data_IF_107334100933
#
_entry.id   IF_107334100933
#
_cell.length_a   1.000
_cell.length_b   1.000
_cell.length_c   1.000
_cell.angle_alpha   90.00
_cell.angle_beta   90.00
_cell.angle_gamma   90.00
#
_symmetry.space_group_name_H-M   'P 1'
#
loop_
_entity.id
_entity.type
_entity.pdbx_description
1 polymer ?
#
# COMPACT_ATOMS: atom_id res chain seq x y z
N UNK A 1 -32.71 -5.58 31.63
CA UNK A 1 -32.01 -4.36 32.03
C UNK A 1 -30.17 -4.60 31.76
N UNK A 2 -29.66 -5.74 31.15
CA UNK A 2 -28.22 -5.71 30.91
C UNK A 2 -28.31 -4.76 29.31
N UNK A 3 -28.89 -4.91 28.52
CA UNK A 3 -28.78 -4.16 27.40
C UNK A 3 -29.00 -2.34 27.54
N UNK A 4 -29.68 -1.97 28.77
CA UNK A 4 -29.73 -0.67 28.72
C UNK A 4 -28.37 -0.14 29.73
N UNK A 5 -28.23 -0.85 30.20
CA UNK A 5 -26.46 -0.32 30.83
C UNK A 5 -25.61 -0.60 30.35
N UNK A 6 -25.49 -1.58 29.22
CA UNK A 6 -24.46 -1.83 28.44
C UNK A 6 -24.90 -0.12 26.88
N UNK A 7 -25.63 0.17 26.72
CA UNK A 7 -26.12 1.37 26.06
C UNK A 7 -25.57 1.92 26.94
N UNK A 8 -25.81 2.77 28.00
CA UNK A 8 -25.82 3.35 29.03
C UNK A 8 -23.70 3.67 29.11
N UNK A 9 -23.62 2.76 29.32
CA UNK A 9 -21.95 2.18 29.38
C UNK A 9 -21.11 2.89 28.04
N UNK A 10 -21.47 2.47 27.13
CA UNK A 10 -21.11 3.13 25.48
C UNK A 10 -21.46 4.38 25.60
N UNK A 11 -22.43 4.97 26.04
CA UNK A 11 -22.74 6.33 25.69
C UNK A 11 -21.78 7.29 26.41
N UNK A 12 -21.12 6.74 28.05
CA UNK A 12 -20.63 7.19 28.22
C UNK A 12 -19.21 7.00 27.89
N UNK A 13 -18.55 6.31 27.19
CA UNK A 13 -17.36 5.49 26.45
C UNK A 13 -17.11 6.59 25.29
N UNK A 14 -18.34 7.00 24.19
CA UNK A 14 -18.21 7.48 23.37
C UNK A 14 -17.68 9.11 23.84
N UNK A 15 -18.74 9.76 24.80
CA UNK A 15 -17.96 11.31 25.43
C UNK A 15 -16.70 11.21 26.38
N UNK A 16 -16.12 10.36 27.38
CA UNK A 16 -15.19 9.89 27.56
C UNK A 16 -13.74 10.31 26.23
N UNK A 17 -14.00 9.69 25.24
CA UNK A 17 -12.97 9.31 24.03
C UNK A 17 -13.06 10.79 22.93
N UNK A 18 -14.70 11.39 23.53
CA UNK A 18 -14.82 12.33 22.72
C UNK A 18 -14.90 11.95 21.20
N UNK A 19 -15.64 10.50 20.65
CA UNK A 19 -16.11 10.49 19.66
C UNK A 19 -17.56 10.81 19.52
N UNK A 20 -17.48 10.86 17.92
CA UNK A 20 -18.57 10.95 17.76
C UNK A 20 -19.23 9.90 16.30
N UNK A 21 -20.62 9.41 16.02
CA UNK A 21 -20.55 8.65 14.72
C UNK A 21 -21.28 9.49 13.15
N UNK A 22 -20.88 9.17 12.14
CA UNK A 22 -20.91 9.53 11.25
C UNK A 22 -21.54 8.80 10.19
N UNK A 23 -22.54 9.23 10.07
CA UNK A 23 -23.39 8.57 8.59
C UNK A 23 -23.73 9.09 7.29
N UNK A 24 -22.70 8.74 6.45
CA UNK A 24 -23.13 9.36 4.91
C UNK A 24 -24.32 8.85 4.23
N UNK A 25 -25.22 9.83 3.62
CA UNK A 25 -26.36 9.04 2.92
C UNK A 25 -26.66 10.04 2.18
N UNK A 26 -27.08 8.80 0.77
CA UNK A 26 -27.39 9.48 -0.21
C UNK A 26 -28.37 8.63 -0.88
N UNK A 27 -29.68 8.82 -0.85
CA UNK A 27 -30.79 7.89 -1.30
C UNK A 27 -31.21 6.66 -1.15
N UNK A 28 -31.09 6.99 0.36
CA UNK A 28 -30.97 5.49 1.07
C UNK A 28 -32.12 5.98 2.60
N UNK A 29 -33.53 6.49 1.82
CA UNK A 29 -34.29 6.48 3.18
C UNK A 29 -35.12 5.10 3.34
N UNK A 30 -35.13 4.46 2.64
CA UNK A 30 -35.54 3.00 3.29
C UNK A 30 -35.18 2.53 4.52
N UNK A 31 -33.69 2.25 4.73
CA UNK A 31 -32.81 1.84 6.07
C UNK A 31 -32.03 3.07 7.05
N UNK A 32 -32.44 4.14 6.70
CA UNK A 32 -31.61 5.36 7.61
C UNK A 32 -32.53 5.30 8.57
N UNK A 33 -33.56 5.37 8.80
CA UNK A 33 -34.44 5.03 9.86
C UNK A 33 -33.99 4.32 11.27
N UNK A 34 -33.92 2.61 10.92
CA UNK A 34 -33.19 1.55 10.98
C UNK A 34 -31.90 1.56 11.71
N UNK A 35 -31.09 2.22 10.61
CA UNK A 35 -29.57 2.18 11.18
C UNK A 35 -29.58 3.94 12.14
N UNK A 36 -30.39 4.67 12.25
CA UNK A 36 -30.17 5.39 13.36
C UNK A 36 -30.69 5.15 14.61
N UNK A 37 -31.69 4.50 14.30
CA UNK A 37 -32.91 4.45 15.53
C UNK A 37 -31.48 3.11 16.41
N UNK A 38 -31.03 2.57 15.68
CA UNK A 38 -30.28 1.37 16.03
C UNK A 38 -28.96 1.91 16.77
N UNK A 39 -28.16 3.16 15.87
CA UNK A 39 -26.79 3.98 16.28
C UNK A 39 -27.28 4.88 17.77
N UNK A 40 -28.48 5.36 17.71
CA UNK A 40 -29.01 6.30 18.69
C UNK A 40 -28.82 5.58 20.12
N UNK A 41 -28.86 4.71 19.84
CA UNK A 41 -29.09 3.63 21.60
C UNK A 41 -27.58 3.55 21.93
N UNK A 42 -26.91 3.66 21.37
CA UNK A 42 -25.40 3.67 21.54
C UNK A 42 -24.47 4.84 21.71
N UNK A 43 -25.03 5.77 20.70
CA UNK A 43 -24.09 7.58 20.73
C UNK A 43 -25.38 8.35 20.62
N UNK A 44 -24.71 9.06 21.35
CA UNK A 44 -25.89 10.44 21.44
C UNK A 44 -25.47 11.31 20.15
N UNK A 45 -23.65 11.32 20.12
CA UNK A 45 -23.33 12.35 19.13
C UNK A 45 -23.30 11.52 18.18
N UNK A 46 -24.03 12.05 16.83
CA UNK A 46 -24.40 11.63 15.59
C UNK A 46 -24.47 12.54 14.88
N UNK A 47 -23.42 12.67 13.44
CA UNK A 47 -23.22 13.54 12.23
C UNK A 47 -23.98 12.99 11.33
N UNK A 48 -25.20 13.03 10.89
CA UNK A 48 -25.63 12.47 9.26
C UNK A 48 -25.08 13.32 8.41
N UNK A 49 -24.58 13.09 7.02
CA UNK A 49 -24.02 13.78 5.99
C UNK A 49 -25.04 13.33 4.73
N UNK A 50 -26.15 14.11 4.35
CA UNK A 50 -26.68 13.80 3.11
C UNK A 50 -26.33 14.53 2.28
N UNK A 51 -25.82 13.52 1.17
CA UNK A 51 -24.64 13.92 -0.09
C UNK A 51 -25.95 14.31 -1.12
N UNK A 52 -26.77 15.05 -1.25
CA UNK A 52 -27.80 15.62 -1.57
C UNK A 52 -28.73 14.66 -2.69
N UNK A 53 -29.20 14.12 -1.32
CA UNK A 53 -30.55 13.14 -1.79
C UNK A 53 -31.86 13.64 -2.63
N UNK A 54 -32.45 12.73 -3.35
CA UNK A 54 -33.29 13.15 -4.13
C UNK A 54 -34.44 12.71 -3.99
N UNK A 55 -34.61 11.37 -2.53
CA UNK A 55 -35.61 11.00 -2.61
C UNK A 55 -36.16 10.99 -0.78
N UNK A 56 -36.86 10.66 -0.17
CA UNK A 56 -37.46 10.89 0.70
C UNK A 56 -36.55 11.07 2.35
N UNK A 57 -34.75 11.00 2.00
CA UNK A 57 -34.35 10.92 3.15
C UNK A 57 -34.72 12.35 4.27
N UNK A 58 -34.61 13.20 3.55
CA UNK A 58 -34.82 14.34 4.49
C UNK A 58 -35.81 14.41 5.30
N UNK A 59 -37.20 13.70 4.71
CA UNK A 59 -38.19 13.67 5.63
C UNK A 59 -38.31 12.40 6.70
N UNK A 60 -37.28 11.11 6.68
CA UNK A 60 -36.63 10.25 7.42
C UNK A 60 -36.20 11.23 8.92
N UNK A 61 -34.97 12.24 7.98
CA UNK A 61 -34.04 12.62 8.81
C UNK A 61 -35.03 13.63 10.02
N UNK A 62 -36.12 14.16 9.41
CA UNK A 62 -37.06 15.19 10.14
C UNK A 62 -37.33 15.18 11.57
N UNK A 63 -37.55 14.05 11.91
CA UNK A 63 -37.91 13.22 13.27
C UNK A 63 -36.65 13.44 14.26
N UNK A 64 -35.80 13.32 13.64
CA UNK A 64 -34.41 13.40 14.50
C UNK A 64 -33.56 14.59 15.04
N UNK A 65 -34.44 15.23 16.02
CA UNK A 65 -34.08 16.78 16.40
C UNK A 65 -32.40 16.48 17.04
N UNK A 66 -32.52 15.79 17.09
CA UNK A 66 -30.69 15.09 18.67
C UNK A 66 -29.70 14.99 17.69
N UNK A 67 -29.77 14.72 16.42
CA UNK A 67 -28.51 14.48 15.49
C UNK A 67 -28.16 15.76 14.66
N UNK A 68 -26.50 15.71 14.14
CA UNK A 68 -26.41 16.92 13.60
C UNK A 68 -26.46 16.60 12.00
N UNK A 69 -27.25 17.21 11.11
CA UNK A 69 -27.57 17.03 9.59
C UNK A 69 -26.71 17.81 9.42
N UNK A 70 -25.18 17.96 8.10
CA UNK A 70 -24.73 18.24 7.26
C UNK A 70 -25.55 18.01 6.10
N UNK A 71 -26.26 19.25 5.50
CA UNK A 71 -27.32 18.33 4.14
C UNK A 71 -26.66 19.83 2.63
N UNK A 72 -26.38 19.27 1.95
CA UNK A 72 -26.09 20.07 1.09
C UNK A 72 -27.07 19.73 -1.19
N UNK A 73 -27.38 20.17 -1.49
CA UNK A 73 -28.56 20.47 -2.70
C UNK A 73 -28.25 19.30 -3.78
N UNK A 74 -26.70 19.05 -3.88
CA UNK A 74 -25.66 18.61 -5.03
C UNK A 74 -25.15 17.01 -4.68
N UNK A 75 -25.17 16.00 -5.24
CA UNK A 75 -24.36 14.80 -4.36
C UNK A 75 -22.87 15.37 -5.56
N UNK A 76 -22.16 14.67 -4.65
CA UNK A 76 -20.69 15.13 -4.86
C UNK A 76 -19.62 13.76 -4.46
N UNK A 77 -20.30 12.88 -3.98
CA UNK A 77 -20.00 11.73 -3.62
C UNK A 77 -19.30 11.14 -1.95
N UNK A 78 -19.38 9.81 -1.96
CA UNK A 78 -19.41 9.22 -0.66
C UNK A 78 -18.25 9.86 -0.01
N UNK A 79 -16.97 10.29 -0.67
CA UNK A 79 -15.18 10.88 -0.42
C UNK A 79 -15.22 11.96 0.32
N UNK A 80 -16.57 12.60 -0.42
CA UNK A 80 -16.94 14.14 0.23
C UNK A 80 -17.79 14.43 1.00
N UNK A 81 -19.04 13.63 1.20
CA UNK A 81 -19.46 13.39 2.46
C UNK A 81 -18.79 13.02 3.79
N UNK A 82 -17.74 11.75 3.43
CA UNK A 82 -16.74 11.75 4.61
C UNK A 82 -16.04 13.28 4.74
N UNK A 83 -15.31 13.64 3.58
CA UNK A 83 -14.62 14.64 4.40
C UNK A 83 -14.84 15.62 5.43
N UNK A 84 -16.40 16.32 4.50
CA UNK A 84 -17.29 17.30 4.82
C UNK A 84 -17.72 16.31 6.68
N UNK A 85 -18.13 15.30 7.06
CA UNK A 85 -18.26 15.00 8.29
C UNK A 85 -16.96 15.01 8.90
N UNK A 86 -16.16 14.20 9.05
CA UNK A 86 -14.85 14.82 9.56
C UNK A 86 -14.64 16.24 10.09
N UNK A 87 -14.50 16.85 9.01
CA UNK A 87 -14.42 18.41 9.04
C UNK A 87 -15.14 19.06 9.80
N UNK A 88 -16.73 18.34 9.90
CA UNK A 88 -17.85 19.10 10.88
C UNK A 88 -17.21 18.58 12.23
N UNK A 89 -17.55 17.21 12.33
CA UNK A 89 -16.68 16.51 13.69
C UNK A 89 -15.57 17.03 14.37
N UNK A 90 -14.24 17.36 13.63
CA UNK A 90 -13.17 17.73 14.46
C UNK A 90 -13.65 19.85 14.60
N UNK A 91 -14.05 20.37 13.72
CA UNK A 91 -14.79 21.87 14.40
C UNK A 91 -15.74 21.55 15.65
N UNK A 92 -16.56 20.69 15.47
CA UNK A 92 -17.06 20.18 16.79
C UNK A 92 -16.21 19.69 18.16
N UNK A 93 -15.33 19.50 17.96
CA UNK A 93 -13.97 19.55 19.02
C UNK A 93 -14.14 17.91 19.33
N UNK A 94 -14.36 16.96 18.41
CA UNK A 94 -14.13 15.29 18.34
C UNK A 94 -13.12 15.40 18.25
N UNK A 95 -12.26 14.14 18.72
CA UNK A 95 -11.16 13.32 18.58
C UNK A 95 -11.24 12.20 17.37
N UNK A 96 -12.26 11.82 17.68
CA UNK A 96 -11.87 10.12 16.61
C UNK A 96 -14.19 10.87 16.41
N UNK A 97 -13.96 9.77 14.97
CA UNK A 97 -14.84 9.67 14.49
C UNK A 97 -15.10 8.33 13.95
N UNK A 98 -16.48 7.33 13.99
CA UNK A 98 -16.63 6.09 13.67
C UNK A 98 -17.83 6.86 12.46
N UNK A 99 -17.49 6.06 11.24
CA UNK A 99 -18.25 5.77 9.92
C UNK A 99 -18.77 4.67 9.95
N UNK A 100 -19.75 4.78 9.63
CA UNK A 100 -20.87 3.58 9.52
C UNK A 100 -21.83 3.77 8.35
N UNK A 101 -22.42 2.73 7.35
CA UNK A 101 -22.90 3.35 5.90
C UNK A 101 -24.44 3.22 6.43
N UNK A 102 -25.19 3.77 5.66
CA UNK A 102 -26.95 3.84 5.56
C UNK A 102 -27.66 3.17 5.03
N UNK A 103 -26.94 1.88 4.72
CA UNK A 103 -27.73 0.57 4.07
C UNK A 103 -28.05 -0.67 5.14
N UNK A 104 -27.96 -0.31 6.26
CA UNK A 104 -28.37 -0.98 7.03
C UNK A 104 -27.47 -2.69 7.57
N UNK A 105 -26.24 -2.92 6.70
CA UNK A 105 -25.52 -3.72 6.81
C UNK A 105 -24.65 -3.86 8.10
N UNK A 106 -24.36 -2.54 8.69
CA UNK A 106 -23.51 -3.04 9.94
C UNK A 106 -24.14 -3.11 11.34
N UNK A 107 -24.15 -3.17 12.03
CA UNK A 107 -24.89 -3.45 13.55
C UNK A 107 -24.02 -2.25 14.61
N UNK A 108 -24.89 -1.79 15.29
CA UNK A 108 -24.49 -0.69 16.28
C UNK A 108 -23.64 -0.94 17.46
N UNK A 109 -24.24 -2.43 17.40
CA UNK A 109 -23.35 -2.93 18.89
C UNK A 109 -22.05 -3.21 18.49
N UNK A 110 -21.23 -3.46 17.47
CA UNK A 110 -20.00 -3.28 17.25
C UNK A 110 -19.26 -1.95 17.46
N UNK A 111 -19.71 -0.65 17.45
CA UNK A 111 -19.58 0.22 17.76
C UNK A 111 -18.41 0.26 18.75
N UNK A 112 -18.73 -0.57 19.92
CA UNK A 112 -17.99 -0.93 21.56
C UNK A 112 -16.48 -1.16 20.96
N UNK A 113 -16.40 -2.01 19.98
CA UNK A 113 -14.96 -2.62 19.96
C UNK A 113 -14.27 -1.86 19.34
N UNK A 114 -14.95 -1.00 18.93
CA UNK A 114 -13.53 0.61 18.12
C UNK A 114 -12.98 1.17 19.14
N UNK A 115 -14.02 1.84 20.07
CA UNK A 115 -14.03 2.37 21.37
C UNK A 115 -12.78 1.62 22.20
N UNK A 116 -12.74 0.46 22.64
CA UNK A 116 -11.93 0.00 23.76
C UNK A 116 -10.69 -0.22 22.63
N UNK A 117 -10.36 0.08 21.55
CA UNK A 117 -9.14 0.23 21.38
C UNK A 117 -8.01 1.14 20.98
N UNK A 118 -9.13 2.67 21.36
CA UNK A 118 -8.37 4.16 21.07
C UNK A 118 -7.38 3.99 22.23
N UNK A 119 -7.23 3.71 23.50
CA UNK A 119 -6.43 3.77 24.10
C UNK A 119 -4.97 3.19 24.06
N UNK A 120 -4.87 2.12 23.76
CA UNK A 120 -3.88 1.33 22.95
C UNK A 120 -3.05 1.58 21.81
N UNK A 121 -4.13 2.47 21.01
CA UNK A 121 -3.65 2.83 19.91
C UNK A 121 -4.43 4.15 18.95
N UNK A 122 -4.13 5.55 20.27
CA UNK A 122 -5.02 6.76 20.06
C UNK A 122 -5.00 7.26 18.40
N UNK A 123 -3.78 7.23 17.77
CA UNK A 123 -4.06 7.87 16.43
C UNK A 123 -3.67 6.49 15.36
N UNK A 124 -4.44 5.46 15.57
CA UNK A 124 -4.61 4.70 14.42
C UNK A 124 -6.11 4.60 14.00
N UNK A 125 -6.10 4.60 12.70
CA UNK A 125 -7.21 4.24 11.89
C UNK A 125 -7.40 2.72 12.08
N UNK A 126 -8.89 2.15 12.28
CA UNK A 126 -9.38 0.92 13.04
C UNK A 126 -10.38 0.62 11.93
N UNK A 127 -10.39 -0.34 11.18
CA UNK A 127 -11.04 -1.11 10.18
C UNK A 127 -11.68 -2.33 10.70
N UNK A 128 -13.32 -2.35 10.58
CA UNK A 128 -14.67 -2.88 11.05
C UNK A 128 -13.90 -4.20 10.38
N UNK A 129 -12.94 -5.75 10.39
CA UNK A 129 -12.68 -6.63 9.35
C UNK A 129 -13.95 -7.52 9.56
N UNK A 130 -14.81 -7.90 8.09
CA UNK A 130 -15.56 -8.63 8.49
C UNK A 130 -15.30 -10.37 8.46
N UNK A 131 -15.97 -11.39 8.87
CA UNK A 131 -15.35 -12.70 8.77
C UNK A 131 -15.71 -12.76 6.72
N UNK A 132 -14.86 -13.16 6.53
CA UNK A 132 -14.73 -13.35 5.11
C UNK A 132 -15.05 -14.88 4.46
N UNK A 133 -14.64 -15.42 5.69
CA UNK A 133 -15.03 -17.41 5.69
C UNK A 133 -16.02 -17.52 5.85
N UNK A 134 -16.84 -16.69 5.95
CA UNK A 134 -18.94 -16.84 6.09
C UNK A 134 -18.79 -17.25 4.56
N UNK A 135 -20.03 -18.17 4.24
CA UNK A 135 -20.58 -19.14 2.85
C UNK A 135 -21.49 -17.84 2.24
N UNK A 136 -21.71 -16.68 2.55
CA UNK A 136 -22.56 -15.73 1.52
C UNK A 136 -22.16 -14.85 1.37
N UNK A 137 -20.72 -14.57 0.85
CA UNK A 137 -20.19 -13.56 0.51
C UNK A 137 -20.22 -14.24 -1.01
N UNK A 138 -21.07 -13.16 -1.90
CA UNK A 138 -20.95 -13.36 -3.56
C UNK A 138 -19.33 -13.14 -4.45
N UNK A 139 -18.84 -13.94 -5.20
CA UNK A 139 -18.03 -14.25 -5.43
C UNK A 139 -17.22 -12.88 -6.23
N UNK A 140 -18.00 -12.00 -6.39
CA UNK A 140 -18.05 -10.50 -7.32
C UNK A 140 -17.17 -9.67 -6.28
N UNK A 141 -17.77 -9.80 -4.64
CA UNK A 141 -17.52 -8.92 -3.76
C UNK A 141 -16.27 -9.47 -2.81
N UNK A 142 -16.03 -10.42 -3.32
CA UNK A 142 -14.33 -11.39 -2.84
C UNK A 142 -13.44 -11.07 -3.86
N UNK A 143 -13.42 -10.74 -5.14
CA UNK A 143 -11.83 -10.35 -6.12
C UNK A 143 -11.90 -8.86 -5.41
N UNK A 144 -13.00 -7.85 -5.51
CA UNK A 144 -13.12 -6.36 -4.86
C UNK A 144 -12.55 -5.97 -3.73
N UNK A 145 -12.72 -7.21 -2.81
CA UNK A 145 -11.85 -7.34 -1.36
C UNK A 145 -10.35 -7.50 -1.46
N UNK A 146 -10.01 -8.52 -2.74
CA UNK A 146 -8.58 -8.85 -2.52
C UNK A 146 -7.98 -7.91 -3.54
N UNK A 147 -8.38 -7.69 -4.59
CA UNK A 147 -8.19 -6.07 -5.65
C UNK A 147 -7.61 -5.10 -4.31
N UNK A 148 -8.70 -4.78 -3.98
CA UNK A 148 -7.75 -3.54 -2.81
C UNK A 148 -7.21 -3.87 -1.77
N UNK A 149 -7.33 -4.92 -0.89
CA UNK A 149 -6.49 -5.69 -0.08
C UNK A 149 -4.65 -5.85 -0.73
N UNK A 150 -4.96 -6.48 -2.54
CA UNK A 150 -3.40 -5.94 -3.16
C UNK A 150 -2.88 -4.68 -3.34
N UNK A 151 -3.64 -3.64 -3.55
CA UNK A 151 -3.16 -2.29 -4.10
C UNK A 151 -2.98 -1.83 -2.93
N UNK A 152 -3.36 -1.86 -1.31
CA UNK A 152 -3.19 -1.55 -0.14
C UNK A 152 -1.49 -2.26 0.26
N UNK A 153 -1.80 -2.91 0.12
CA UNK A 153 0.07 -3.82 0.19
C UNK A 153 1.28 -3.59 -0.67
N UNK A 154 0.49 -3.13 -1.78
CA UNK A 154 1.93 -2.47 -2.97
C UNK A 154 2.23 -0.82 -2.37
N UNK A 155 1.49 -0.16 -2.00
CA UNK A 155 1.20 1.40 -1.66
C UNK A 155 1.92 1.29 -0.46
N UNK A 156 1.61 0.45 0.53
CA UNK A 156 2.12 0.60 2.15
C UNK A 156 3.17 -0.30 2.61
N UNK A 157 3.02 -1.35 1.81
CA UNK A 157 3.93 -2.23 2.62
C UNK A 157 3.40 -3.39 3.68
N UNK A 158 1.68 -3.08 4.10
CA UNK A 158 0.96 -3.33 5.09
C UNK A 158 -0.11 -4.39 4.70
N UNK A 159 -0.21 -5.69 5.09
CA UNK A 159 -1.24 -6.48 5.08
C UNK A 159 -2.27 -6.13 5.51
N UNK A 160 -3.43 -6.07 5.19
CA UNK A 160 -4.87 -6.08 6.21
C UNK A 160 -6.12 -6.78 5.69
N UNK A 161 -6.98 -7.23 6.10
CA UNK A 161 -7.97 -8.62 5.80
C UNK A 161 -8.70 -8.04 4.89
N UNK A 162 -9.31 -6.87 5.30
CA UNK A 162 -11.04 -6.03 4.84
C UNK A 162 -10.53 -4.49 4.59
N UNK A 163 -9.52 -4.29 3.46
CA UNK A 163 -10.01 -2.65 3.56
C UNK A 163 -11.01 -2.01 2.38
N UNK A 164 -12.36 -2.83 2.33
CA UNK A 164 -13.11 -2.45 1.51
C UNK A 164 -14.32 -2.40 2.78
N UNK A 165 -14.27 -2.71 3.98
CA UNK A 165 -15.30 -2.40 5.17
C UNK A 165 -15.53 -0.70 5.41
N UNK A 166 -16.76 -0.42 5.10
CA UNK A 166 -16.84 1.48 5.09
C UNK A 166 -17.15 1.55 6.38
N UNK A 167 -16.92 0.60 7.84
CA UNK A 167 -17.20 0.34 9.26
C UNK A 167 -15.76 1.08 9.81
N UNK A 168 -15.65 2.13 10.04
CA UNK A 168 -14.02 2.51 10.70
C UNK A 168 -14.09 3.92 11.67
N UNK A 169 -13.13 3.99 12.42
CA UNK A 169 -12.90 4.54 13.68
C UNK A 169 -11.64 5.43 12.40
N UNK A 170 -11.65 6.64 12.93
CA UNK A 170 -10.61 7.47 12.36
C UNK A 170 -10.29 8.68 13.28
N UNK A 171 -8.71 8.78 13.76
CA UNK A 171 -7.83 9.67 14.43
C UNK A 171 -8.56 11.43 13.72
N UNK A 172 -8.69 12.19 14.36
CA UNK A 172 -9.83 13.44 13.44
C UNK A 172 -7.94 13.73 13.21
N UNK A 173 -7.64 13.97 14.30
CA UNK A 173 -6.58 14.91 14.46
C UNK A 173 -4.96 14.70 13.65
N UNK A 174 -5.08 13.73 12.98
CA UNK A 174 -3.84 13.32 12.04
C UNK A 174 -4.36 13.21 10.73
N UNK A 175 -5.61 13.08 10.83
CA UNK A 175 -5.72 13.05 9.01
C UNK A 175 -6.40 14.87 8.57
N UNK A 176 -6.55 15.57 9.56
CA UNK A 176 -6.67 16.87 9.37
C UNK A 176 -5.69 17.55 8.60
N UNK A 177 -4.67 17.21 8.79
CA UNK A 177 -3.22 17.45 7.92
C UNK A 177 -3.04 17.05 6.62
N UNK A 178 -3.70 16.06 6.34
CA UNK A 178 -3.99 15.41 4.79
C UNK A 178 -4.56 15.83 4.16
N UNK A 179 -3.71 16.83 2.57
CA UNK A 179 -4.21 16.97 1.86
C UNK A 179 -4.35 15.90 0.96
N UNK A 180 -6.24 15.50 0.83
CA UNK A 180 -6.37 14.42 -0.31
C UNK A 180 -6.88 14.83 -1.66
N UNK A 181 -7.00 13.95 -2.50
CA UNK A 181 -7.27 14.23 -3.75
C UNK A 181 -8.41 13.79 -4.41
N UNK A 182 -9.19 12.99 -3.52
CA UNK A 182 -10.22 12.43 -4.54
C UNK A 182 -12.09 12.56 -3.50
N UNK A 183 -12.78 12.28 -4.55
CA UNK A 183 -13.95 12.55 -3.93
C UNK A 183 -15.15 11.57 -3.88
N UNK A 184 -15.01 10.67 -4.00
CA UNK A 184 -16.19 9.56 -4.78
C UNK A 184 -15.68 8.12 -3.67
N UNK A 185 -16.06 7.07 -4.37
CA UNK A 185 -15.57 5.46 -3.52
C UNK A 185 -14.18 5.22 -3.37
N UNK A 186 -13.28 6.17 -4.49
CA UNK A 186 -11.48 5.92 -4.07
C UNK A 186 -11.00 6.60 -2.78
N UNK A 187 -11.69 7.13 -2.32
CA UNK A 187 -11.42 8.12 -0.64
C UNK A 187 -11.19 7.19 0.12
N UNK A 188 -12.14 5.95 -0.07
CA UNK A 188 -12.02 4.84 1.10
C UNK A 188 -10.58 4.37 1.12
N UNK A 189 -10.20 4.04 0.11
CA UNK A 189 -8.45 3.56 -0.14
C UNK A 189 -7.57 5.06 0.13
N UNK A 190 -8.13 6.03 -0.13
CA UNK A 190 -7.21 6.98 -0.25
C UNK A 190 -6.38 7.10 1.08
N UNK A 191 -7.59 7.52 1.92
CA UNK A 191 -7.57 7.62 3.32
C UNK A 191 -6.61 6.77 3.86
N UNK A 192 -6.59 5.43 3.50
CA UNK A 192 -5.72 4.57 4.68
C UNK A 192 -4.46 4.80 4.17
N UNK A 193 -3.91 4.51 3.18
CA UNK A 193 -3.01 5.13 1.69
C UNK A 193 -1.82 5.67 2.91
N UNK A 194 -2.41 7.27 2.29
CA UNK A 194 -2.21 8.54 2.82
C UNK A 194 -1.92 8.65 4.38
N UNK A 195 -2.43 7.92 5.20
CA UNK A 195 -2.60 7.87 6.32
C UNK A 195 -1.09 7.61 6.87
N UNK A 196 -1.32 6.10 6.27
CA UNK A 196 -0.13 5.14 6.54
C UNK A 196 1.16 5.88 6.16
N UNK A 197 0.88 6.94 4.82
CA UNK A 197 2.23 7.80 4.76
C UNK A 197 2.96 8.40 5.70
N UNK A 198 1.55 8.88 6.60
CA UNK A 198 1.85 9.97 7.26
C UNK A 198 2.10 9.59 8.65
N UNK A 199 2.37 8.13 8.94
CA UNK A 199 2.58 7.37 10.26
C UNK A 199 1.37 7.29 10.84
N UNK A 200 0.19 6.97 10.49
CA UNK A 200 -1.02 6.95 10.97
C UNK A 200 -0.97 5.75 11.02
N UNK A 201 -1.59 4.58 12.08
CA UNK A 201 -1.08 3.25 11.76
C UNK A 201 -2.28 2.98 11.29
N UNK A 202 -2.76 1.55 10.93
CA UNK A 202 -4.29 0.91 10.51
C UNK A 202 -4.03 -0.87 10.86
N UNK A 203 -5.18 -0.49 12.12
CA UNK A 203 -5.39 -2.08 12.78
C UNK A 203 -6.98 -2.51 12.45
N UNK A 204 -7.52 -3.68 13.19
CA UNK A 204 -8.84 -3.79 12.37
C UNK A 204 -9.38 -4.27 14.13
N UNK A 205 -11.02 -4.47 14.34
CA UNK A 205 -11.90 -4.49 14.71
C UNK A 205 -12.44 -5.40 14.42
N UNK A 206 -12.92 -6.82 14.86
CA UNK A 206 -14.13 -7.48 14.45
C UNK A 206 -15.28 -6.94 14.21
N UNK A 207 -16.13 -7.32 13.61
CA UNK A 207 -17.41 -6.56 13.22
C UNK A 207 -18.73 -7.97 12.42
N UNK A 208 -19.67 -7.61 13.13
CA UNK A 208 -20.74 -8.69 12.43
C UNK A 208 -21.04 -7.51 11.05
N UNK A 209 -21.62 -8.84 9.83
CA UNK A 209 -22.60 -7.64 8.80
C UNK A 209 -23.84 -8.88 8.39
N UNK A 210 -24.95 -8.05 8.24
CA UNK A 210 -25.72 -8.36 7.78
C UNK A 210 -25.61 -8.19 6.40
N UNK A 211 -26.22 -9.46 5.90
CA UNK A 211 -25.97 -9.57 4.03
C UNK A 211 -27.28 -9.91 3.50
N UNK A 212 -27.92 -8.73 3.26
CA UNK A 212 -29.40 -9.14 2.73
C UNK A 212 -29.49 -9.32 1.15
N UNK A 213 -30.68 -10.05 0.69
CA UNK A 213 -30.98 -10.25 -0.42
C UNK A 213 -30.67 -9.65 -1.21
N UNK A 214 -30.31 -10.06 -2.73
CA UNK A 214 -29.76 -9.30 -3.73
C UNK A 214 -30.83 -8.12 -4.02
N UNK A 215 -32.01 -8.57 -3.86
CA UNK A 215 -33.10 -7.86 -4.12
C UNK A 215 -33.09 -6.88 -3.77
N UNK A 216 -32.79 -6.30 -2.49
CA UNK A 216 -33.21 -5.41 -1.57
C UNK A 216 -31.80 -5.19 -1.57
N UNK A 217 -30.42 -4.93 -2.19
CA UNK A 217 -29.42 -4.40 -1.73
C UNK A 217 -29.18 -3.11 -3.09
N UNK A 218 -29.67 -1.79 -2.40
CA UNK A 218 -29.43 -0.49 -2.71
C UNK A 218 -27.49 -0.29 -2.88
N UNK A 219 -27.10 -0.43 -4.28
CA UNK A 219 -26.02 0.25 -4.16
C UNK A 219 -25.36 1.43 -5.44
N UNK A 220 -25.00 2.33 -5.16
CA UNK A 220 -24.78 3.37 -5.71
C UNK A 220 -23.19 3.30 -6.29
N UNK A 221 -22.64 2.07 -6.66
CA UNK A 221 -21.40 2.06 -7.31
C UNK A 221 -22.04 1.72 -8.69
N UNK A 222 -21.01 2.59 -9.35
CA UNK A 222 -21.02 2.22 -11.10
C UNK A 222 -20.27 1.59 -11.74
N UNK A 223 -20.17 0.55 -11.73
CA UNK A 223 -19.00 -0.59 -11.96
C UNK A 223 -17.89 0.04 -13.27
N UNK A 224 -18.13 0.24 -14.30
CA UNK A 224 -16.42 0.86 -14.74
C UNK A 224 -16.55 2.53 -14.46
N UNK A 225 -17.11 2.90 -14.29
CA UNK A 225 -16.70 4.64 -13.78
C UNK A 225 -16.17 4.71 -12.54
N UNK A 226 -16.50 4.05 -11.68
CA UNK A 226 -15.81 4.02 -10.14
C UNK A 226 -14.91 3.04 -10.12
N UNK A 227 -14.74 1.41 -10.92
CA UNK A 227 -13.37 1.10 -11.14
C UNK A 227 -12.30 1.74 -11.77
N UNK A 228 -12.74 2.64 -13.00
CA UNK A 228 -11.80 2.98 -13.80
C UNK A 228 -10.74 3.83 -12.84
N UNK A 229 -11.69 4.93 -11.81
CA UNK A 229 -11.28 6.02 -11.08
C UNK A 229 -10.63 5.42 -10.00
N UNK A 230 -10.77 4.14 -9.40
CA UNK A 230 -9.97 3.68 -7.95
C UNK A 230 -8.90 3.28 -9.22
N UNK A 231 -9.04 2.57 -10.15
CA UNK A 231 -7.80 2.01 -10.93
C UNK A 231 -6.69 3.11 -10.87
N UNK A 232 -7.06 4.29 -11.65
CA UNK A 232 -6.41 5.57 -11.76
C UNK A 232 -5.51 6.22 -10.76
N UNK A 233 -6.22 6.07 -9.31
CA UNK A 233 -6.02 6.26 -7.90
C UNK A 233 -4.50 5.23 -8.12
N UNK A 234 -4.85 4.39 -7.81
CA UNK A 234 -3.71 3.18 -7.69
C UNK A 234 -2.79 3.49 -8.27
N UNK A 235 -2.81 3.65 -9.49
CA UNK A 235 -1.49 4.04 -10.37
C UNK A 235 -1.10 4.88 -10.18
N UNK A 236 -1.58 6.46 -9.67
CA UNK A 236 -0.88 7.72 -9.30
C UNK A 236 -0.17 6.91 -7.75
N UNK A 237 -0.75 6.44 -6.75
CA UNK A 237 -0.47 5.88 -5.71
C UNK A 237 0.74 5.02 -5.68
N UNK A 238 0.49 3.91 -6.52
CA UNK A 238 1.50 2.89 -7.06
C UNK A 238 2.91 4.13 -7.31
N UNK A 239 2.58 5.10 -8.38
CA UNK A 239 4.07 5.80 -8.80
C UNK A 239 4.60 6.52 -7.48
N UNK A 240 4.05 7.42 -6.88
CA UNK A 240 4.34 8.00 -5.45
C UNK A 240 4.88 6.74 -4.73
N UNK A 241 4.28 6.23 -4.46
CA UNK A 241 4.71 4.56 -3.26
C UNK A 241 6.63 4.75 -3.87
N UNK A 242 6.50 3.86 -5.31
CA UNK A 242 7.50 4.01 -5.36
C UNK A 242 8.85 4.74 -5.50
N UNK A 243 8.90 5.65 -6.05
CA UNK A 243 9.08 7.16 -6.00
C UNK A 243 9.41 8.10 -4.76
N UNK A 244 8.93 7.79 -4.06
CA UNK A 244 8.72 8.69 -2.79
C UNK A 244 8.63 7.75 -1.89
N UNK A 245 7.96 7.15 -1.26
CA UNK A 245 7.17 6.53 0.24
C UNK A 245 8.23 5.14 0.40
N UNK A 246 8.11 4.19 -0.39
CA UNK A 246 9.44 3.29 -0.25
C UNK A 246 10.95 3.37 -0.05
N UNK A 247 11.25 4.23 -0.84
CA UNK A 247 12.61 4.90 -0.62
C UNK A 247 12.59 5.47 0.86
N UNK A 248 11.74 6.78 0.95
CA UNK A 248 12.14 7.25 2.14
C UNK A 248 11.77 6.30 3.71
N UNK A 249 11.21 5.06 3.24
CA UNK A 249 10.41 4.46 4.35
C UNK A 249 11.77 3.63 4.77
N UNK A 250 12.81 3.13 4.01
CA UNK A 250 13.63 2.31 3.82
C UNK A 250 15.15 3.45 4.26
N UNK A 251 15.39 4.17 3.28
CA UNK A 251 15.94 5.27 4.25
C UNK A 251 16.10 5.53 5.87
N UNK A 252 14.76 5.93 6.11
CA UNK A 252 14.45 5.86 7.43
C UNK A 252 15.01 4.53 8.71
N UNK A 253 14.11 3.49 8.13
CA UNK A 253 14.61 2.20 9.05
C UNK A 253 15.92 2.51 9.01
N UNK A 254 16.81 2.34 7.55
CA UNK A 254 18.18 2.05 7.97
C UNK A 254 18.94 3.30 8.33
N UNK A 255 19.00 4.43 8.71
CA UNK A 255 19.33 5.32 8.96
C UNK A 255 19.26 5.20 10.35
N UNK A 256 18.52 5.03 11.06
CA UNK A 256 18.00 4.31 12.42
C UNK A 256 19.19 3.49 13.09
N UNK A 257 19.34 2.84 12.59
CA UNK A 257 20.46 1.30 12.45
C UNK A 257 22.16 1.81 12.16
N UNK A 258 22.82 1.70 13.60
CA UNK A 258 24.12 0.92 13.39
C UNK A 258 24.72 0.42 12.38
N UNK A 259 25.61 0.66 11.13
CA UNK A 259 26.41 -0.02 10.33
C UNK A 259 26.56 -1.67 10.75
N UNK A 260 27.16 -1.56 12.01
CA UNK A 260 27.29 -2.59 12.55
C UNK A 260 26.11 -3.36 12.87
N UNK A 261 24.75 -3.05 12.90
CA UNK A 261 23.78 -3.59 13.22
C UNK A 261 23.15 -4.52 11.72
N UNK A 262 23.15 -3.15 11.00
CA UNK A 262 22.67 -3.83 9.43
C UNK A 262 23.94 -4.96 8.72
N UNK A 263 25.09 -5.08 9.48
CA UNK A 263 25.81 -5.77 9.22
C UNK A 263 25.77 -7.13 9.68
N UNK A 264 25.39 -6.91 10.87
CA UNK A 264 25.45 -8.32 11.95
C UNK A 264 24.39 -8.81 11.33
N UNK A 265 23.02 -8.19 11.04
CA UNK A 265 22.13 -8.77 10.86
C UNK A 265 21.75 -9.09 9.10
N UNK A 266 22.71 -8.66 8.33
CA UNK A 266 23.11 -9.19 7.15
C UNK A 266 23.92 -10.51 6.99
N UNK A 267 25.01 -10.48 7.94
CA UNK A 267 25.75 -11.72 8.41
C UNK A 267 24.79 -12.90 8.94
N UNK A 268 24.13 -12.81 9.91
CA UNK A 268 23.60 -13.44 10.42
C UNK A 268 22.32 -14.30 9.45
N UNK A 269 21.68 -13.37 8.60
CA UNK A 269 20.63 -13.74 7.88
C UNK A 269 21.36 -14.55 6.80
N UNK A 270 22.87 -14.08 6.23
CA UNK A 270 23.87 -14.97 5.27
C UNK A 270 24.38 -16.12 5.83
N UNK A 271 24.41 -16.74 7.28
CA UNK A 271 24.27 -17.59 8.07
C UNK A 271 23.89 -18.92 7.77
N UNK A 272 22.58 -18.89 7.45
CA UNK A 272 21.31 -19.37 6.82
C UNK A 272 21.24 -20.17 5.10
N UNK A 273 22.06 -19.36 4.77
CA UNK A 273 21.96 -19.45 3.69
C UNK A 273 23.33 -20.03 3.02
N UNK A 274 22.67 -21.58 2.05
CA UNK A 274 23.55 -22.65 1.90
C UNK A 274 24.51 -21.78 0.87
N UNK A 275 26.09 -22.13 0.72
CA UNK A 275 27.19 -21.49 0.44
C UNK A 275 26.90 -21.56 -1.07
N UNK A 276 26.51 -22.84 -1.96
CA UNK A 276 26.04 -22.92 -3.52
C UNK A 276 25.19 -21.29 -3.56
N UNK A 277 24.60 -20.83 -2.97
CA UNK A 277 23.08 -19.84 -3.11
C UNK A 277 24.19 -18.38 -2.71
N UNK A 278 25.10 -18.45 -2.01
CA UNK A 278 25.70 -17.39 -1.75
C UNK A 278 26.61 -16.52 -3.05
N UNK A 279 27.31 -17.97 -3.40
CA UNK A 279 28.56 -17.58 -4.54
C UNK A 279 27.94 -17.93 -5.62
N UNK A 280 26.27 -18.37 -6.16
CA UNK A 280 25.46 -18.15 -7.56
C UNK A 280 24.89 -16.33 -7.27
N UNK A 281 24.91 -16.00 -6.01
CA UNK A 281 24.28 -14.60 -5.94
C UNK A 281 24.97 -13.62 -6.34
N UNK A 282 26.51 -14.03 -6.15
CA UNK A 282 27.82 -12.91 -6.32
C UNK A 282 28.13 -13.36 -7.71
N UNK A 283 28.23 -14.54 -8.18
CA UNK A 283 27.96 -14.86 -10.13
C UNK A 283 27.59 -14.24 -10.74
N UNK A 284 26.01 -14.23 -9.94
CA UNK A 284 25.08 -13.45 -11.15
C UNK A 284 25.42 -11.67 -10.79
N UNK A 285 25.58 -11.51 -9.79
CA UNK A 285 25.63 -9.90 -9.35
C UNK A 285 26.72 -9.57 -10.65
N UNK A 286 27.95 -10.25 -10.23
CA UNK A 286 29.19 -9.60 -11.17
C UNK A 286 28.61 -10.08 -12.49
N UNK A 287 28.14 -11.09 -13.02
CA UNK A 287 27.69 -11.19 -14.38
C UNK A 287 26.76 -9.77 -14.84
N UNK A 288 25.68 -9.63 -13.93
CA UNK A 288 24.69 -8.02 -14.42
C UNK A 288 25.56 -6.99 -14.15
N UNK A 289 26.59 -7.07 -13.44
CA UNK A 289 26.98 -5.88 -13.10
C UNK A 289 27.84 -5.23 -14.39
N UNK A 290 28.24 -6.27 -15.54
CA UNK A 290 29.65 -5.73 -16.36
C UNK A 290 28.64 -6.38 -17.85
N UNK A 291 26.93 -7.06 -17.80
CA UNK A 291 26.61 -7.26 -18.86
C UNK A 291 25.95 -6.05 -19.68
N UNK A 292 26.21 -5.82 -20.60
CA UNK A 292 25.53 -4.63 -21.65
C UNK A 292 24.07 -4.19 -21.78
N UNK A 293 23.31 -4.25 -20.76
CA UNK A 293 21.75 -3.81 -20.69
C UNK A 293 22.07 -2.21 -19.80
N UNK A 294 22.75 -1.16 -20.09
CA UNK A 294 22.72 0.06 -19.52
C UNK A 294 21.27 0.69 -18.81
N UNK A 295 21.19 1.06 -17.55
CA UNK A 295 20.66 1.38 -17.38
C UNK A 295 19.30 0.70 -16.14
N UNK A 296 19.42 -0.77 -16.71
CA UNK A 296 18.32 -1.49 -16.47
C UNK A 296 19.01 -2.84 -16.14
N UNK A 297 20.26 -3.13 -16.27
CA UNK A 297 20.95 -4.15 -15.23
C UNK A 297 20.40 -4.74 -13.95
N UNK A 298 20.38 -3.25 -12.77
CA UNK A 298 19.47 -3.71 -12.01
C UNK A 298 18.35 -4.07 -11.60
N UNK A 299 17.37 -3.55 -12.37
CA UNK A 299 16.02 -3.58 -12.25
C UNK A 299 16.06 -5.10 -13.08
N UNK A 300 16.50 -5.77 -14.23
CA UNK A 300 16.76 -6.76 -14.98
C UNK A 300 17.24 -7.81 -13.47
N UNK A 301 18.03 -7.18 -13.27
CA UNK A 301 18.61 -8.36 -11.79
C UNK A 301 18.11 -8.34 -10.92
N UNK A 302 17.40 -7.75 -10.47
CA UNK A 302 16.77 -7.98 -9.49
C UNK A 302 15.03 -9.14 -9.41
N UNK A 303 14.82 -8.93 -10.69
CA UNK A 303 13.94 -9.62 -10.96
C UNK A 303 14.06 -10.78 -11.42
N UNK A 304 15.33 -11.60 -11.80
CA UNK A 304 15.92 -12.37 -12.30
C UNK A 304 16.63 -13.23 -10.79
N UNK A 305 17.01 -12.38 -10.07
CA UNK A 305 17.52 -12.74 -8.71
C UNK A 305 16.41 -13.49 -7.99
N UNK A 306 15.18 -12.55 -8.20
CA UNK A 306 13.54 -13.18 -7.49
C UNK A 306 13.54 -14.76 -8.06
N UNK A 307 12.97 -14.35 -9.45
CA UNK A 307 12.75 -15.73 -9.91
C UNK A 307 13.75 -17.17 -9.78
N UNK A 308 15.13 -17.21 -9.64
CA UNK A 308 16.30 -17.52 -9.56
C UNK A 308 16.37 -17.96 -7.80
N UNK A 309 15.37 -17.68 -7.05
CA UNK A 309 15.25 -17.80 -5.56
C UNK A 309 16.62 -16.99 -4.96
N UNK A 310 17.71 -16.29 -5.70
CA UNK A 310 19.21 -15.78 -5.26
C UNK A 310 18.51 -14.63 -3.99
N UNK A 311 20.01 -14.80 -3.65
CA UNK A 311 19.88 -13.35 -2.06
C UNK A 311 20.02 -11.96 -3.24
N UNK A 312 19.08 -11.18 -2.82
CA UNK A 312 18.76 -10.31 -3.40
C UNK A 312 19.95 -8.79 -3.33
N UNK A 313 20.42 -9.07 -1.63
CA UNK A 313 21.24 -8.16 -0.95
C UNK A 313 22.76 -8.29 -1.62
N UNK A 314 23.20 -10.15 -1.26
CA UNK A 314 24.30 -10.28 -2.15
C UNK A 314 24.30 -9.79 -3.54
N UNK A 315 23.48 -10.34 -4.42
CA UNK A 315 23.44 -9.77 -5.52
C UNK A 315 23.63 -8.20 -5.52
N UNK A 316 22.76 -7.69 -5.12
CA UNK A 316 23.36 -5.89 -5.41
C UNK A 316 24.51 -5.37 -5.17
N UNK A 317 25.42 -6.11 -3.87
CA UNK A 317 26.45 -5.72 -3.47
C UNK A 317 27.42 -5.86 -4.68
N UNK A 318 27.33 -6.88 -5.29
CA UNK A 318 28.16 -7.61 -6.21
C UNK A 318 28.05 -6.95 -7.97
N UNK A 319 26.92 -6.92 -7.82
CA UNK A 319 26.34 -5.84 -9.23
C UNK A 319 27.08 -4.78 -9.44
N UNK A 320 27.62 -3.94 -8.10
CA UNK A 320 28.19 -2.98 -8.53
C UNK A 320 29.82 -3.12 -8.22
N UNK A 321 30.55 -4.45 -9.00
CA UNK A 321 31.48 -4.38 -9.62
C UNK A 321 31.60 -3.37 -10.36
N UNK A 322 30.86 -2.53 -11.22
CA UNK A 322 31.30 -1.89 -12.72
C UNK A 322 31.11 -0.17 -11.82
N UNK A 323 31.27 -0.05 -10.26
CA UNK A 323 31.20 1.04 -9.95
C UNK A 323 33.14 1.77 -10.26
N UNK A 324 32.99 2.99 -10.16
CA UNK A 324 34.47 3.89 -10.27
C UNK A 324 35.16 3.48 -8.65
N UNK A 325 36.51 3.01 -9.22
CA UNK A 325 37.41 2.91 -10.72
C UNK A 325 37.63 2.17 -11.02
N UNK A 326 36.14 0.74 -11.07
CA UNK A 326 36.29 -0.43 -12.17
C UNK A 326 35.88 -0.03 -13.66
N UNK A 327 35.33 1.01 -13.66
CA UNK A 327 34.85 0.97 -15.07
C UNK A 327 35.89 1.76 -16.23
N UNK A 328 36.78 1.80 -16.53
CA UNK A 328 37.62 1.82 -17.52
C UNK A 328 38.22 0.50 -17.28
N UNK A 329 38.90 -0.39 -16.95
CA UNK A 329 39.01 -1.33 -16.54
C UNK A 329 38.11 -3.10 -17.18
N UNK A 330 36.82 -2.40 -16.90
CA UNK A 330 36.03 -3.46 -17.67
C UNK A 330 35.87 -2.80 -18.90
N UNK A 331 35.72 -1.51 -18.92
CA UNK A 331 35.33 -0.99 -20.65
C UNK A 331 36.42 -1.40 -21.56
N UNK A 332 37.93 -1.26 -20.63
CA UNK A 332 38.70 -2.01 -21.63
C UNK A 332 39.17 -3.01 -21.73
N UNK A 333 39.04 -3.93 -20.82
CA UNK A 333 39.06 -5.75 -21.22
C UNK A 333 37.87 -6.13 -22.08
N UNK A 334 37.03 -5.62 -21.59
CA UNK A 334 35.29 -6.04 -22.46
C UNK A 334 35.76 -5.76 -24.11
N UNK A 335 36.59 -4.43 -24.35
CA UNK A 335 36.80 -4.46 -25.88
C UNK A 335 37.97 -5.42 -26.67
N UNK A 336 39.14 -5.08 -25.43
CA UNK A 336 40.15 -6.45 -25.94
C UNK A 336 39.78 -8.01 -26.32
N UNK A 337 38.65 -7.98 -25.33
CA UNK A 337 38.12 -9.73 -25.27
C UNK A 337 37.25 -9.67 -26.52
N UNK A 338 36.48 -8.39 -26.74
CA UNK A 338 35.31 -8.54 -28.27
C UNK A 338 36.19 -8.46 -29.35
N UNK A 339 38.16 -8.02 -29.48
CA UNK A 339 38.81 -8.51 -30.85
C UNK A 339 39.04 -9.54 -31.04
N UNK A 340 39.02 -10.14 -29.81
CA UNK A 340 39.95 -11.56 -29.72
C UNK A 340 38.59 -11.95 -30.11
N UNK A 341 37.68 -12.58 -29.49
CA UNK A 341 36.37 -12.43 -30.33
C UNK A 341 35.69 -12.76 -31.48
N UNK A 342 36.10 -11.23 -31.96
CA UNK A 342 35.69 -11.04 -33.63
C UNK A 342 37.26 -11.54 -34.30
N UNK A 343 37.80 -12.22 -34.25
CA UNK A 343 39.05 -12.32 -34.93
C UNK A 343 40.07 -11.35 -35.06
N UNK A 344 40.51 -9.75 -34.63
CA UNK A 344 40.76 -8.94 -34.97
C UNK A 344 41.80 -8.54 -33.81
N UNK A 345 42.10 -9.41 -32.73
CA UNK A 345 42.58 -9.85 -31.37
C UNK A 345 43.91 -8.54 -30.95
N UNK A 346 43.69 -7.75 -30.39
CA UNK A 346 44.91 -6.83 -30.13
C UNK A 346 44.61 -6.17 -28.85
N UNK A 347 45.75 -5.89 -28.24
CA UNK A 347 45.68 -5.24 -26.95
C UNK A 347 45.70 -3.61 -27.38
N UNK A 348 45.65 -3.31 -28.27
CA UNK A 348 46.13 -1.92 -28.96
C UNK A 348 44.49 -1.47 -28.96
N UNK A 349 44.12 -0.38 -28.45
CA UNK A 349 42.66 0.16 -28.69
C UNK A 349 42.15 1.12 -29.81
N UNK A 350 42.41 1.00 -30.73
CA UNK A 350 42.28 1.90 -31.70
C UNK A 350 40.96 2.93 -32.48
N UNK A 351 40.75 3.53 -31.92
CA UNK A 351 39.96 4.33 -32.03
C UNK A 351 39.57 4.94 -33.02
N UNK A 352 38.81 4.44 -34.31
CA UNK A 352 37.95 5.42 -35.95
C UNK A 352 37.25 5.87 -35.21
N UNK A 353 37.11 7.04 -35.48
CA UNK A 353 36.01 7.89 -35.48
C UNK A 353 35.36 8.32 -36.30
N UNK A 354 35.46 7.23 -37.22
CA UNK A 354 34.13 7.16 -38.74
C UNK A 354 32.83 6.71 -38.14
N UNK A 355 32.07 7.11 -38.53
CA UNK A 355 30.39 6.53 -38.71
C UNK A 355 30.23 4.57 -38.50
N UNK A 356 31.07 4.44 -39.06
CA UNK A 356 31.70 2.90 -39.91
C UNK A 356 32.53 2.10 -38.16
N UNK A 357 33.43 3.08 -38.29
CA UNK A 357 34.16 2.51 -37.19
C UNK A 357 33.55 2.56 -35.67
N UNK A 358 33.01 3.66 -35.33
CA UNK A 358 31.78 3.66 -34.11
C UNK A 358 30.82 2.65 -33.83
N UNK A 359 30.36 2.12 -34.84
CA UNK A 359 29.53 0.54 -35.20
C UNK A 359 30.68 -0.05 -34.45
N UNK A 360 31.52 -0.59 -35.24
CA UNK A 360 32.43 -1.54 -35.21
C UNK A 360 32.81 -1.31 -34.18
N UNK A 361 33.64 -0.62 -33.55
CA UNK A 361 33.74 -0.67 -31.89
C UNK A 361 32.66 -0.78 -31.04
N UNK A 362 31.54 -0.26 -31.35
CA UNK A 362 30.71 -0.48 -30.14
C UNK A 362 30.27 -2.30 -30.31
N UNK A 363 30.11 -2.71 -31.70
CA UNK A 363 29.53 -4.10 -31.35
C UNK A 363 30.91 -4.86 -30.71
N UNK A 364 32.00 -4.54 -31.01
CA UNK A 364 33.20 -5.34 -30.33
C UNK A 364 33.58 -5.17 -28.90
N UNK A 365 32.82 -4.12 -28.45
CA UNK A 365 32.68 -4.00 -27.07
C UNK A 365 31.50 -4.53 -27.09
N UNK A 366 30.26 -4.61 -27.35
CA UNK A 366 29.29 -5.30 -26.55
C UNK A 366 29.72 -6.94 -26.77
N UNK A 367 30.16 -7.52 -27.88
CA UNK A 367 30.26 -9.03 -27.79
C UNK A 367 31.45 -9.13 -26.60
N UNK A 368 32.30 -8.47 -26.17
CA UNK A 368 33.52 -8.86 -24.96
C UNK A 368 32.84 -8.16 -23.85
N UNK A 369 32.27 -7.65 -23.88
CA UNK A 369 31.32 -7.12 -22.67
C UNK A 369 30.40 -8.03 -22.29
N UNK A 370 29.93 -9.09 -23.01
CA UNK A 370 29.20 -10.60 -22.79
C UNK A 370 29.83 -11.56 -23.02
N UNK A 371 31.08 -11.64 -23.38
CA UNK A 371 32.30 -12.54 -23.55
C UNK A 371 32.87 -12.39 -21.71
N UNK A 372 33.20 -11.23 -20.98
CA UNK A 372 33.71 -10.57 -19.65
C UNK A 372 32.69 -10.97 -18.40
N UNK A 373 31.22 -11.05 -18.84
CA UNK A 373 30.80 -10.79 -17.97
C UNK A 373 30.30 -12.44 -17.70
N UNK A 374 30.15 -13.66 -18.65
CA UNK A 374 30.10 -14.96 -18.52
C UNK A 374 31.42 -15.24 -17.64
N UNK A 375 32.68 -14.95 -17.73
CA UNK A 375 34.00 -14.92 -17.56
C UNK A 375 34.43 -14.78 -16.15
N UNK A 376 33.53 -13.57 -15.88
CA UNK A 376 33.81 -12.89 -14.86
C UNK A 376 32.73 -13.28 -13.70
N UNK A 377 31.64 -13.79 -13.69
CA UNK A 377 30.55 -14.49 -12.93
C UNK A 377 31.36 -16.02 -12.83
N UNK A 378 31.89 -16.67 -13.53
CA UNK A 378 32.27 -18.03 -13.21
C UNK A 378 33.45 -17.97 -12.48
N UNK A 379 34.48 -17.38 -12.78
CA UNK A 379 35.81 -16.43 -11.60
C UNK A 379 35.69 -16.35 -10.36
N UNK A 380 34.55 -15.24 -10.09
CA UNK A 380 33.87 -14.76 -8.93
C UNK A 380 32.92 -15.92 -7.92
N UNK A 381 31.98 -16.56 -8.43
CA UNK A 381 30.98 -17.51 -8.41
C UNK A 381 32.19 -18.32 -7.90
N UNK A 382 32.99 -19.14 -8.82
CA UNK A 382 34.17 -20.67 -8.20
C UNK A 382 35.30 -19.93 -7.04
N UNK A 383 35.59 -18.93 -7.35
CA UNK A 383 36.37 -17.96 -6.12
C UNK A 383 35.55 -18.16 -4.35
N UNK A 384 34.31 -17.54 -4.60
CA UNK A 384 33.26 -17.31 -3.44
C UNK A 384 33.26 -18.30 -3.01
N UNK A 385 32.83 -19.54 -3.66
CA UNK A 385 32.58 -21.29 -3.12
C UNK A 385 33.59 -21.65 -2.40
N UNK A 386 34.66 -21.51 -3.29
CA UNK A 386 35.46 -22.18 -2.77
C UNK A 386 36.27 -21.79 -1.47
N UNK A 387 36.23 -20.30 -1.18
CA UNK A 387 36.05 -19.68 0.43
C UNK A 387 35.50 -19.90 1.21
N UNK A 388 34.16 -20.45 0.76
CA UNK A 388 33.21 -20.37 1.71
C UNK A 388 33.01 -21.46 1.93
N UNK A 389 33.66 -22.92 1.72
CA UNK A 389 33.96 -24.14 1.25
C UNK A 389 34.89 -24.41 2.74
N UNK A 390 35.94 -23.63 2.85
CA UNK A 390 36.80 -23.55 3.61
C UNK A 390 36.39 -23.24 5.34
#
# INVERSE_FOLDING_TARGET
MESIEQYSKCKSLFKEKSCCVIIPSYNNSRFLDGVLSDVLKYCEDVIVVNDGSTDNTLEVLAPYKQIDLVSYPKNRGKGHALKTGFRHAYNKGFKYAITIDSDGQHYAKDLVNFLELIDDNPNAIIIGARDLNQENMSGKSNFANKFSNFWFKVETGLTMPDTQSGYRLYPLVPLNDIRFFTGKYEFEIEVLVRGVWKGVDVITAPIDVYYPPREERVTHFRPFKDFFRISLLNTVLVLMAFLWYHPRRIYREYSKKSFKQIYREAAASAAAIPNAKIAASIAFGVFMGIFPVWGYQLLLGFIIAHLLSLNKAIFFIAANISLPPMIPVIIYLSYVLGGYMLGSGSWAVDFELSLEGIKDNLVQYLIGAVGLSCIASLVFGSLSYLLLSV
#
